data_IF_716643209074
#
_entry.id   IF_716643209074
#
_cell.length_a   1.000
_cell.length_b   1.000
_cell.length_c   1.000
_cell.angle_alpha   90.00
_cell.angle_beta   90.00
_cell.angle_gamma   90.00
#
_symmetry.space_group_name_H-M   'P 1'
#
loop_
_entity.id
_entity.type
_entity.pdbx_description
1 polymer ?
#
# COMPACT_ATOMS: atom_id res chain seq x y z
N UNK A 1 3.20 17.80 19.79
CA UNK A 1 4.16 18.82 19.84
C UNK A 1 4.48 18.42 18.53
N UNK A 2 4.77 19.56 17.80
CA UNK A 2 5.76 20.07 16.48
C UNK A 2 6.06 21.64 16.95
N UNK A 3 7.34 21.99 17.35
CA UNK A 3 7.73 23.13 17.41
C UNK A 3 8.15 23.85 16.61
N UNK A 4 7.72 24.15 14.98
CA UNK A 4 8.41 25.02 13.95
C UNK A 4 7.47 25.75 13.61
N UNK A 5 6.72 26.43 13.93
CA UNK A 5 5.71 27.53 13.78
C UNK A 5 5.95 28.84 13.86
N UNK A 6 7.26 29.34 14.99
CA UNK A 6 7.12 30.55 14.98
C UNK A 6 8.77 31.32 14.30
N UNK A 7 9.26 31.24 12.74
CA UNK A 7 10.75 31.12 12.26
C UNK A 7 10.06 32.00 11.04
N UNK A 8 8.82 32.22 10.54
CA UNK A 8 8.95 32.58 9.43
C UNK A 8 7.99 33.81 9.14
N UNK A 9 8.49 34.72 8.37
CA UNK A 9 8.12 36.00 8.36
C UNK A 9 6.30 35.82 7.50
N UNK A 10 5.64 36.84 7.91
CA UNK A 10 4.36 36.65 7.92
C UNK A 10 3.77 36.39 6.15
N UNK A 11 4.54 36.93 5.40
CA UNK A 11 4.41 36.76 3.80
C UNK A 11 4.52 35.33 3.35
N UNK A 12 4.92 34.46 4.20
CA UNK A 12 5.29 32.71 4.24
C UNK A 12 3.58 32.23 4.24
N UNK A 13 2.91 32.86 5.46
CA UNK A 13 1.74 32.80 5.88
C UNK A 13 0.58 32.86 5.43
N UNK A 14 0.62 33.73 4.40
CA UNK A 14 -0.16 34.13 3.38
C UNK A 14 0.05 33.74 1.91
N UNK A 15 1.24 32.85 1.88
CA UNK A 15 0.85 31.94 0.85
C UNK A 15 0.45 30.71 1.08
N UNK A 16 1.08 29.91 2.07
CA UNK A 16 0.57 28.71 3.02
C UNK A 16 -1.44 28.33 3.33
N UNK A 17 -1.82 29.80 3.26
CA UNK A 17 -3.48 30.16 3.70
C UNK A 17 -3.92 29.99 2.43
N UNK A 18 -3.63 30.53 1.36
CA UNK A 18 -3.99 30.54 0.12
C UNK A 18 -4.18 29.48 -0.56
N UNK A 19 -3.66 28.36 -0.64
CA UNK A 19 -3.52 27.09 -0.74
C UNK A 19 -4.56 26.12 -1.11
N UNK A 20 -4.78 26.44 0.83
CA UNK A 20 -5.70 25.16 0.88
C UNK A 20 -7.35 25.56 1.07
N UNK A 21 -8.06 26.32 0.03
CA UNK A 21 -8.72 26.80 0.29
C UNK A 21 -10.01 26.07 -0.86
N UNK A 22 -10.33 24.96 -0.13
CA UNK A 22 -11.60 24.04 -1.06
C UNK A 22 -13.13 25.27 -1.04
N UNK A 23 -13.21 25.33 -2.48
CA UNK A 23 -14.53 26.05 -2.32
C UNK A 23 -15.83 25.08 -2.02
N UNK A 24 -16.67 25.60 -0.89
CA UNK A 24 -18.17 25.00 -0.98
C UNK A 24 -18.76 25.08 -2.00
N UNK A 25 -19.21 23.98 -2.36
CA UNK A 25 -20.71 23.96 -3.69
C UNK A 25 -21.58 24.78 -3.49
N UNK A 26 -21.32 25.08 -4.76
CA UNK A 26 -23.28 26.55 -5.07
C UNK A 26 -23.21 26.20 -6.87
N UNK A 27 -24.17 25.35 -7.27
CA UNK A 27 -25.14 25.90 -8.88
C UNK A 27 -24.75 26.11 -10.12
N UNK A 28 -24.89 25.22 -10.68
CA UNK A 28 -25.47 25.39 -12.39
C UNK A 28 -24.69 27.22 -13.34
N UNK A 29 -24.98 26.94 -14.42
CA UNK A 29 -25.13 25.87 -15.52
C UNK A 29 -23.93 27.34 -16.74
N UNK A 30 -23.85 26.61 -18.21
CA UNK A 30 -22.52 25.62 -18.79
C UNK A 30 -21.79 26.37 -19.87
N UNK A 31 -20.53 26.62 -19.55
CA UNK A 31 -19.48 27.25 -21.39
C UNK A 31 -18.25 26.44 -20.95
N UNK A 32 -18.33 25.78 -22.36
CA UNK A 32 -17.25 24.79 -23.05
C UNK A 32 -16.39 25.56 -23.29
N UNK A 33 -15.01 24.67 -22.82
CA UNK A 33 -13.47 24.73 -22.59
C UNK A 33 -12.69 23.42 -22.94
N UNK A 34 -12.49 23.27 -24.00
CA UNK A 34 -11.53 21.60 -23.95
C UNK A 34 -10.00 21.64 -23.20
N UNK A 35 -10.54 21.67 -22.03
CA UNK A 35 -9.26 21.76 -20.84
C UNK A 35 -9.10 20.17 -20.21
N UNK A 36 -8.32 19.11 -21.03
CA UNK A 36 -7.46 18.16 -20.71
C UNK A 36 -8.55 17.31 -19.88
N UNK A 37 -9.04 15.80 -20.31
CA UNK A 37 -9.78 15.09 -19.98
C UNK A 37 -8.32 14.35 -18.77
N UNK A 38 -8.18 14.43 -18.01
CA UNK A 38 -7.79 14.35 -15.97
C UNK A 38 -8.86 13.60 -15.89
N UNK A 39 -8.86 12.16 -16.28
CA UNK A 39 -9.91 11.67 -14.93
C UNK A 39 -9.91 11.98 -14.06
N UNK A 40 -10.82 12.33 -13.14
CA UNK A 40 -11.22 11.93 -11.81
C UNK A 40 -11.22 10.75 -11.50
N UNK A 41 -9.84 10.02 -10.94
CA UNK A 41 -9.76 8.48 -10.39
C UNK A 41 -10.57 8.64 -9.27
N UNK A 42 -11.97 8.76 -8.83
CA UNK A 42 -12.76 8.87 -8.05
C UNK A 42 -11.90 6.67 -7.94
N UNK A 43 -11.82 6.58 -6.95
CA UNK A 43 -11.37 5.61 -6.03
C UNK A 43 -11.93 4.96 -5.60
N UNK A 44 -12.45 4.12 -6.54
CA UNK A 44 -14.13 3.51 -6.48
C UNK A 44 -13.92 2.63 -5.19
N UNK A 45 -12.77 2.64 -4.47
CA UNK A 45 -12.88 1.82 -3.42
C UNK A 45 -13.43 2.53 -1.87
N UNK A 46 -13.47 3.92 -2.05
CA UNK A 46 -13.83 4.63 -1.16
C UNK A 46 -14.85 3.98 0.13
N UNK A 47 -14.26 3.55 1.03
CA UNK A 47 -15.53 2.73 2.25
C UNK A 47 -15.47 1.45 2.12
N UNK A 48 -15.12 0.25 1.49
CA UNK A 48 -14.68 -0.76 1.35
C UNK A 48 -13.38 -0.99 1.97
N UNK A 49 -13.49 -2.78 2.37
CA UNK A 49 -12.78 -3.44 3.47
C UNK A 49 -11.34 -3.49 2.33
N UNK A 50 -10.41 -3.37 2.94
CA UNK A 50 -8.70 -3.94 2.41
C UNK A 50 -8.56 -4.83 1.78
N UNK A 51 -9.05 -5.40 2.61
CA UNK A 51 -8.84 -7.67 2.60
C UNK A 51 -10.65 -8.04 2.17
N UNK A 52 -10.63 -8.94 1.48
CA UNK A 52 -11.71 -9.76 1.06
C UNK A 52 -11.73 -11.11 1.10
N UNK A 53 -12.30 -12.45 1.09
CA UNK A 53 -12.81 -13.37 1.13
C UNK A 53 -13.36 -14.25 -0.54
N UNK A 54 -12.92 -14.24 -0.92
CA UNK A 54 -14.17 -14.79 -2.00
C UNK A 54 -15.21 -15.77 -1.43
N UNK A 55 -15.96 -16.45 -1.35
CA UNK A 55 -17.19 -17.15 -1.03
C UNK A 55 -16.50 -18.86 -1.70
N UNK A 56 -15.94 -18.76 -2.62
CA UNK A 56 -14.87 -20.32 -2.96
C UNK A 56 -14.01 -20.76 -2.37
N UNK A 57 -13.88 -20.00 -0.77
CA UNK A 57 -13.01 -20.58 -0.03
C UNK A 57 -13.36 -22.06 0.54
N UNK A 58 -12.14 -23.15 0.58
CA UNK A 58 -12.38 -24.18 1.11
C UNK A 58 -11.40 -24.25 2.71
N UNK A 59 -11.51 -25.10 3.43
CA UNK A 59 -10.77 -24.67 4.94
C UNK A 59 -9.29 -24.77 4.29
N UNK A 60 -8.83 -25.31 2.71
CA UNK A 60 -7.18 -25.31 2.77
C UNK A 60 -6.92 -25.02 0.97
N UNK A 61 -7.87 -24.23 0.55
CA UNK A 61 -7.69 -23.62 -0.67
C UNK A 61 -8.49 -21.90 -0.19
N UNK A 62 -8.33 -21.02 -0.05
CA UNK A 62 -8.50 -19.45 0.11
C UNK A 62 -7.85 -18.58 -0.77
N UNK A 63 -8.59 -18.14 -1.45
CA UNK A 63 -8.19 -16.76 -2.55
C UNK A 63 -8.91 -15.43 -1.76
N UNK A 64 -7.74 -14.43 -1.21
CA UNK A 64 -7.95 -13.19 -0.83
C UNK A 64 -7.74 -12.33 -2.35
N UNK A 65 -8.74 -11.36 -1.91
CA UNK A 65 -8.75 -9.81 -2.59
C UNK A 65 -8.09 -8.97 -1.64
N UNK A 66 -7.06 -7.97 -2.19
CA UNK A 66 -6.99 -7.28 -1.80
C UNK A 66 -7.02 -6.39 -2.95
N UNK A 67 -7.74 -4.71 -1.82
CA UNK A 67 -7.70 -3.65 -2.94
C UNK A 67 -6.71 -2.90 -2.66
N UNK A 68 -6.33 -2.13 -3.47
CA UNK A 68 -5.42 -0.87 -3.95
C UNK A 68 -4.11 -1.79 -3.48
N UNK A 69 -3.64 -2.41 -3.72
CA UNK A 69 -2.32 -3.32 -4.25
C UNK A 69 -2.07 -4.35 -5.82
N UNK A 70 -0.69 -4.19 -5.56
CA UNK A 70 -0.06 -4.80 -6.54
C UNK A 70 0.67 -5.72 -6.67
N UNK A 71 1.83 -6.02 -7.80
CA UNK A 71 2.79 -6.39 -7.84
C UNK A 71 3.86 -6.64 -6.78
N UNK A 72 3.80 -4.91 -6.12
CA UNK A 72 4.81 -4.74 -5.50
C UNK A 72 4.36 -6.25 -3.94
N UNK A 73 3.42 -5.88 -3.34
CA UNK A 73 3.33 -6.76 -2.30
C UNK A 73 2.48 -8.27 -3.02
N UNK A 74 2.49 -8.73 -4.04
CA UNK A 74 1.97 -9.31 -4.23
C UNK A 74 3.32 -10.95 -4.41
N UNK A 75 4.49 -9.83 -5.03
CA UNK A 75 5.61 -11.25 -5.23
C UNK A 75 5.96 -11.18 -3.56
N UNK A 76 6.02 -10.25 -2.76
CA UNK A 76 6.44 -10.11 -1.77
C UNK A 76 5.99 -11.62 -0.92
N UNK A 77 4.91 -10.92 -0.81
CA UNK A 77 4.01 -11.99 0.05
C UNK A 77 4.23 -13.48 -0.90
N UNK A 78 4.11 -13.97 -2.11
CA UNK A 78 4.18 -14.96 -2.90
C UNK A 78 5.74 -15.97 -2.01
N UNK A 79 6.42 -14.87 -2.33
CA UNK A 79 8.06 -15.69 -2.06
C UNK A 79 7.96 -16.28 -0.40
N UNK A 80 7.44 -15.11 0.48
CA UNK A 80 7.50 -15.08 1.89
C UNK A 80 6.90 -16.60 2.37
N UNK A 81 5.22 -16.51 1.82
CA UNK A 81 4.79 -17.29 2.50
C UNK A 81 4.97 -19.11 1.83
N UNK A 82 5.24 -18.87 0.27
CA UNK A 82 5.80 -20.12 -0.50
C UNK A 82 7.18 -20.70 0.88
N UNK A 83 7.58 -19.94 1.23
CA UNK A 83 9.08 -20.88 2.09
C UNK A 83 8.21 -21.58 3.62
N UNK A 84 6.97 -21.39 3.32
CA UNK A 84 6.62 -22.09 4.93
C UNK A 84 6.26 -23.70 4.51
N UNK A 85 6.63 -24.50 4.88
CA UNK A 85 6.41 -26.27 4.23
C UNK A 85 5.08 -26.56 4.47
N UNK A 86 4.25 -25.56 5.75
CA UNK A 86 2.48 -26.37 5.52
C UNK A 86 1.88 -25.82 4.34
N UNK A 87 2.32 -24.59 3.80
CA UNK A 87 1.73 -24.06 2.12
C UNK A 87 2.09 -25.33 1.05
N UNK A 88 1.07 -26.05 0.26
CA UNK A 88 1.04 -26.23 -0.48
C UNK A 88 1.73 -25.37 -1.91
N UNK A 89 0.68 -24.31 -1.92
CA UNK A 89 0.84 -23.42 -3.48
C UNK A 89 0.58 -22.14 -2.46
N UNK A 90 1.17 -21.29 -2.89
CA UNK A 90 1.34 -19.53 -2.98
C UNK A 90 1.17 -18.93 -4.33
N UNK A 91 0.20 -18.33 -5.26
CA UNK A 91 0.31 -17.92 -6.12
C UNK A 91 -0.84 -16.06 -6.28
N UNK A 92 -0.13 -15.14 -7.11
CA UNK A 92 -0.90 -13.98 -7.16
C UNK A 92 -1.50 -13.52 -8.31
N UNK A 93 -2.60 -12.52 -8.65
CA UNK A 93 -2.44 -12.40 -10.33
C UNK A 93 -3.64 -10.82 -10.00
N UNK A 94 -3.34 -10.39 -11.17
CA UNK A 94 -3.64 -8.81 -11.33
C UNK A 94 -5.33 -9.33 -12.27
N UNK A 95 -6.13 -9.14 -12.10
CA UNK A 95 -7.04 -9.88 -12.97
C UNK A 95 -6.95 -9.02 -14.48
N UNK A 96 -6.83 -7.21 -13.79
CA UNK A 96 -6.91 -6.63 -14.66
C UNK A 96 -5.87 -5.10 -14.56
N UNK A 97 -5.30 -4.82 -15.34
CA UNK A 97 -4.48 -3.54 -14.95
C UNK A 97 -4.98 -1.99 -14.50
N UNK A 98 -6.58 -1.92 -15.14
CA UNK A 98 -6.91 -0.78 -15.08
C UNK A 98 -7.74 -1.10 -13.38
N UNK A 99 -7.75 -2.38 -12.86
CA UNK A 99 -8.46 -2.36 -11.70
C UNK A 99 -7.39 -2.65 -10.72
N UNK A 100 -7.73 -1.66 -9.64
CA UNK A 100 -7.01 -1.34 -8.64
C UNK A 100 -6.72 -2.42 -7.50
N UNK A 101 -7.02 -4.33 -8.00
CA UNK A 101 -7.64 -4.72 -6.94
C UNK A 101 -6.27 -6.26 -7.89
N UNK A 102 -5.95 -7.34 -6.81
CA UNK A 102 -4.98 -8.13 -6.53
C UNK A 102 -5.52 -9.57 -5.82
N UNK A 103 -5.51 -10.27 -6.61
CA UNK A 103 -6.11 -11.86 -5.97
C UNK A 103 -4.67 -12.55 -6.08
N UNK A 104 -5.18 -13.02 -4.43
CA UNK A 104 -3.39 -13.75 -3.99
C UNK A 104 -4.59 -15.29 -3.39
N UNK A 105 -3.80 -16.32 -4.14
CA UNK A 105 -4.21 -17.88 -3.64
C UNK A 105 -3.47 -18.39 -2.81
N UNK A 106 -3.68 -19.20 -1.57
CA UNK A 106 -3.78 -19.93 -0.93
C UNK A 106 -4.19 -21.19 -0.65
N UNK A 107 -2.91 -22.22 -0.57
CA UNK A 107 -3.08 -23.63 -0.50
C UNK A 107 -2.09 -24.30 0.48
N UNK A 108 -3.30 -24.58 1.40
CA UNK A 108 -2.65 -25.21 2.48
C UNK A 108 -2.43 -26.73 3.05
N UNK A 109 -1.97 -27.49 3.31
CA UNK A 109 -1.63 -29.02 4.08
C UNK A 109 -2.99 -29.46 4.51
N UNK A 110 -3.18 -28.11 5.48
CA UNK A 110 -4.28 -28.85 6.66
C UNK A 110 -4.25 -27.53 7.62
N UNK A 111 -3.75 -26.81 7.82
CA UNK A 111 -4.03 -25.65 8.66
C UNK A 111 -4.81 -24.95 8.27
N UNK A 112 -5.16 -23.74 8.92
CA UNK A 112 -6.30 -22.86 8.37
C UNK A 112 -5.79 -21.57 7.26
N UNK A 113 -6.25 -21.06 6.68
CA UNK A 113 -5.54 -20.22 5.27
C UNK A 113 -5.16 -18.67 6.12
N UNK A 114 -6.11 -18.45 7.20
CA UNK A 114 -5.71 -17.52 7.49
C UNK A 114 -4.75 -17.15 8.46
N UNK A 115 -4.34 -18.55 9.14
CA UNK A 115 -3.08 -18.80 10.05
C UNK A 115 -2.05 -18.51 9.48
N UNK A 116 -1.98 -18.50 8.13
CA UNK A 116 -1.15 -18.10 7.45
C UNK A 116 -0.56 -17.52 6.74
N UNK A 117 -1.40 -16.33 6.04
CA UNK A 117 -1.02 -14.94 5.97
C UNK A 117 -0.83 -14.25 6.88
N UNK A 118 -1.34 -14.26 7.88
CA UNK A 118 -0.92 -13.03 8.94
C UNK A 118 0.83 -13.13 9.30
N UNK A 119 1.13 -14.52 9.47
CA UNK A 119 2.42 -14.85 10.02
C UNK A 119 3.42 -14.33 8.99
N UNK A 120 2.99 -14.08 7.49
CA UNK A 120 3.32 -14.16 6.11
C UNK A 120 3.85 -12.72 5.68
N UNK A 121 2.77 -11.58 6.38
CA UNK A 121 2.96 -10.36 6.67
C UNK A 121 3.75 -9.81 7.40
N UNK A 122 3.87 -10.61 8.65
CA UNK A 122 4.65 -10.25 9.60
C UNK A 122 6.27 -9.97 9.51
N UNK A 123 6.58 -10.99 8.77
CA UNK A 123 7.69 -11.66 8.20
C UNK A 123 8.32 -10.60 7.42
N UNK A 124 7.44 -10.07 6.64
CA UNK A 124 7.96 -8.71 5.36
C UNK A 124 7.93 -7.65 6.38
N UNK A 125 7.39 -7.77 7.18
CA UNK A 125 7.80 -6.80 8.53
C UNK A 125 8.96 -6.82 9.08
N UNK A 126 9.18 -7.34 9.22
CA UNK A 126 10.82 -8.08 9.91
C UNK A 126 11.88 -8.32 9.00
N UNK A 127 11.63 -8.51 7.84
CA UNK A 127 12.65 -8.32 6.79
C UNK A 127 12.91 -7.14 6.88
N UNK A 128 11.96 -6.20 6.46
CA UNK A 128 12.27 -4.86 6.41
C UNK A 128 13.05 -3.97 7.34
N UNK A 129 12.44 -4.00 8.66
CA UNK A 129 13.22 -3.45 9.82
C UNK A 129 14.69 -3.63 9.90
N UNK A 130 14.83 -5.38 9.77
CA UNK A 130 16.12 -5.89 9.49
C UNK A 130 17.04 -5.04 8.61
N UNK A 131 16.67 -5.20 7.19
CA UNK A 131 17.26 -4.02 5.93
C UNK A 131 17.03 -2.51 6.28
N UNK A 132 16.81 -2.19 7.24
CA UNK A 132 16.74 -0.88 7.67
C UNK A 132 18.12 -0.57 8.58
N UNK A 133 17.95 -1.55 9.61
CA UNK A 133 18.89 -1.71 10.42
C UNK A 133 20.58 -1.85 9.49
N UNK A 134 20.82 -2.75 8.93
CA UNK A 134 21.73 -3.30 8.45
C UNK A 134 21.91 -1.64 7.31
N UNK A 135 21.30 -1.09 6.68
CA UNK A 135 21.39 0.35 5.80
C UNK A 135 21.94 1.28 6.70
N UNK A 136 21.30 1.44 7.96
CA UNK A 136 21.81 2.44 9.09
C UNK A 136 23.02 2.16 9.55
N UNK A 137 23.53 1.34 9.64
CA UNK A 137 24.79 0.55 9.90
C UNK A 137 25.78 0.93 8.53
N UNK A 138 25.93 0.65 7.68
CA UNK A 138 26.71 0.61 6.24
C UNK A 138 26.59 2.02 6.35
N UNK A 139 25.57 2.76 6.44
CA UNK A 139 25.60 4.34 6.32
C UNK A 139 26.79 5.08 7.15
N UNK A 140 26.40 4.41 8.03
CA UNK A 140 27.34 5.33 9.25
C UNK A 140 28.58 4.61 9.27
N UNK A 141 29.26 3.44 8.99
CA UNK A 141 30.35 3.12 8.21
C UNK A 141 30.83 3.97 7.05
N UNK A 142 30.16 4.10 6.13
CA UNK A 142 30.48 4.71 4.55
C UNK A 142 30.76 6.32 5.74
N UNK A 143 30.12 7.19 6.47
CA UNK A 143 30.51 8.45 6.78
C UNK A 143 31.89 8.32 7.54
N UNK A 144 32.26 7.35 8.69
CA UNK A 144 32.88 7.50 9.33
C UNK A 144 34.46 7.23 8.54
N UNK A 145 34.14 6.21 7.41
CA UNK A 145 35.00 6.17 6.74
C UNK A 145 35.48 7.13 5.29
N UNK A 146 34.42 7.77 5.18
CA UNK A 146 34.50 9.03 4.09
C UNK A 146 35.25 10.23 4.66
N UNK A 147 35.56 10.50 5.73
CA UNK A 147 35.45 11.26 6.95
C UNK A 147 34.67 12.60 6.55
N UNK A 148 33.65 12.36 6.41
CA UNK A 148 32.68 13.03 6.45
C UNK A 148 31.71 13.37 8.10
#
# INVERSE_FOLDING_TARGET
>A
MNLILFLLPASILRFWNEENRYPLATTNTPQSDMAGIRGEEDDVNEGLPKLETTPESTTTSTTFVMRNEDHTLGNALRIVISRNPNVTFCGYSVPHPLESKMHLHIQTKGEEEDETLLPGLKEIMSMCDHLGDVFDEAESEYYISSGR
#
